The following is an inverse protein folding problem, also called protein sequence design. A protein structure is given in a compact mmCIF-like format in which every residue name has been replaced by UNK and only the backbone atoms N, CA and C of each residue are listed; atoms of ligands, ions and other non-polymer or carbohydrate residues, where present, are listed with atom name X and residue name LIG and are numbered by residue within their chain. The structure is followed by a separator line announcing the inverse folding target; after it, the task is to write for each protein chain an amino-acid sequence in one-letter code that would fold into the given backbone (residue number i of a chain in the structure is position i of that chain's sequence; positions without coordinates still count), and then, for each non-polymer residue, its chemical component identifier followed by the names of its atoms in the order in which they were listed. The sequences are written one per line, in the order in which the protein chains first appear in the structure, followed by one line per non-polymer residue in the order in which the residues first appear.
data_IF_813437630460
#
_entry.id   IF_813437630460
#
_cell.length_a   1.000
_cell.length_b   1.000
_cell.length_c   1.000
_cell.angle_alpha   90.00
_cell.angle_beta   90.00
_cell.angle_gamma   90.00
#
_symmetry.space_group_name_H-M   'P 1'
#
loop_
_entity.id
_entity.type
_entity.pdbx_description
1 polymer ?
#
# COMPACT_ATOMS: atom_id res chain seq x y z
N UNK A 1 21.77 -52.41 -38.33
CA UNK A 1 23.45 -51.67 -37.08
C UNK A 1 24.39 -51.01 -38.10
N UNK A 2 24.68 -50.41 -37.68
CA UNK A 2 24.08 -49.06 -36.70
C UNK A 2 25.06 -47.60 -37.46
N UNK A 3 24.20 -46.61 -37.13
CA UNK A 3 24.66 -45.27 -36.48
C UNK A 3 26.01 -44.95 -36.33
N UNK A 4 26.77 -43.65 -37.14
CA UNK A 4 26.54 -42.47 -36.48
C UNK A 4 27.89 -41.39 -37.10
N UNK A 5 27.32 -40.56 -37.36
CA UNK A 5 26.05 -39.68 -37.30
C UNK A 5 26.54 -38.27 -38.32
N UNK A 6 25.25 -37.52 -38.33
CA UNK A 6 25.50 -36.30 -39.69
C UNK A 6 24.39 -35.27 -39.13
N UNK A 7 24.52 -34.18 -37.73
CA UNK A 7 23.75 -32.80 -38.02
C UNK A 7 24.34 -31.80 -37.42
N UNK A 8 24.85 -30.34 -37.96
CA UNK A 8 24.76 -29.29 -37.60
C UNK A 8 23.99 -28.50 -37.39
N UNK A 9 23.79 -27.42 -36.36
CA UNK A 9 22.57 -26.36 -36.88
C UNK A 9 21.34 -26.87 -37.77
N UNK A 10 20.26 -26.16 -36.35
CA UNK A 10 19.80 -24.95 -36.37
C UNK A 10 19.18 -24.66 -34.91
N UNK A 11 19.85 -23.49 -34.12
CA UNK A 11 19.43 -22.51 -33.87
C UNK A 11 17.58 -22.53 -33.85
N UNK A 12 17.26 -22.77 -32.35
CA UNK A 12 16.14 -22.61 -31.93
C UNK A 12 15.96 -21.01 -31.11
N UNK A 13 15.63 -19.94 -31.77
CA UNK A 13 15.40 -18.79 -31.32
C UNK A 13 14.30 -19.52 -30.16
N UNK A 14 14.98 -18.00 -28.49
CA UNK A 14 14.11 -17.83 -27.43
C UNK A 14 13.49 -17.45 -27.66
N UNK A 15 11.96 -17.32 -27.74
CA UNK A 15 10.99 -16.33 -28.00
C UNK A 15 10.37 -16.03 -26.39
N UNK A 16 11.06 -15.06 -26.19
CA UNK A 16 10.21 -14.12 -25.34
C UNK A 16 8.56 -13.73 -25.58
N UNK A 17 8.08 -14.81 -24.66
CA UNK A 17 6.42 -14.48 -24.89
C UNK A 17 6.73 -13.97 -23.63
N UNK A 18 6.16 -12.32 -24.09
CA UNK A 18 5.43 -11.47 -23.34
C UNK A 18 4.11 -11.63 -23.16
N UNK A 19 3.95 -12.59 -21.71
CA UNK A 19 2.61 -12.70 -21.26
C UNK A 19 1.96 -12.02 -21.48
N UNK A 20 0.61 -11.57 -22.28
CA UNK A 20 -0.16 -10.91 -22.26
C UNK A 20 -1.51 -11.45 -20.79
N UNK A 21 -0.66 -10.75 -19.90
CA UNK A 21 -1.90 -10.94 -18.49
C UNK A 21 -3.23 -10.69 -18.63
N UNK A 22 -3.65 -11.66 -19.23
CA UNK A 22 -5.61 -11.91 -19.52
C UNK A 22 -5.98 -12.05 -18.17
N UNK A 23 -6.45 -10.92 -17.48
CA UNK A 23 -6.80 -11.10 -16.14
C UNK A 23 -7.89 -11.73 -16.25
N UNK A 24 -8.10 -13.32 -15.50
CA UNK A 24 -9.48 -14.13 -15.37
C UNK A 24 -10.36 -13.07 -14.34
N UNK A 25 -11.81 -13.26 -14.42
CA UNK A 25 -11.96 -12.89 -13.20
C UNK A 25 -12.07 -13.33 -11.70
N UNK A 26 -11.89 -14.88 -11.73
CA UNK A 26 -11.52 -15.65 -10.70
C UNK A 26 -10.06 -14.99 -9.57
N UNK A 27 -9.28 -14.25 -10.95
CA UNK A 27 -7.96 -13.95 -10.51
C UNK A 27 -8.14 -12.71 -10.06
N UNK A 28 -8.93 -11.63 -10.54
CA UNK A 28 -8.98 -10.81 -9.76
C UNK A 28 -9.88 -10.78 -8.57
N UNK A 29 -10.75 -11.41 -8.46
CA UNK A 29 -11.44 -11.81 -6.92
C UNK A 29 -10.82 -12.34 -6.35
N UNK A 30 -9.45 -13.66 -6.40
CA UNK A 30 -8.74 -13.99 -5.72
C UNK A 30 -7.93 -12.83 -5.27
N UNK A 31 -7.43 -12.01 -6.10
CA UNK A 31 -6.12 -10.99 -5.16
C UNK A 31 -6.81 -9.96 -4.78
N UNK A 32 -8.44 -9.47 -4.77
CA UNK A 32 -8.87 -8.92 -3.63
C UNK A 32 -9.10 -9.47 -2.43
N UNK A 33 -9.93 -10.84 -2.70
CA UNK A 33 -10.18 -11.01 -1.29
C UNK A 33 -8.57 -11.57 -0.38
N UNK A 34 -7.81 -12.01 -0.99
CA UNK A 34 -6.18 -12.28 -0.27
C UNK A 34 -5.73 -10.55 0.03
N UNK A 35 -5.79 -9.70 -0.61
CA UNK A 35 -5.73 -8.50 -0.07
C UNK A 35 -6.42 -7.83 1.25
N UNK A 36 -7.90 -8.16 1.40
CA UNK A 36 -8.64 -7.72 2.17
C UNK A 36 -8.16 -8.91 3.58
N UNK A 37 -8.02 -9.50 3.45
CA UNK A 37 -7.24 -10.98 4.63
C UNK A 37 -5.72 -10.00 4.91
N UNK A 38 -5.29 -9.96 3.75
CA UNK A 38 -3.98 -9.27 4.67
C UNK A 38 -4.13 -8.29 5.07
N UNK A 39 -4.68 -7.06 5.02
CA UNK A 39 -5.13 -6.20 5.81
C UNK A 39 -5.97 -6.59 7.04
N UNK A 40 -6.74 -7.42 7.27
CA UNK A 40 -7.37 -8.13 8.18
C UNK A 40 -6.61 -8.28 9.31
N UNK A 41 -5.57 -9.04 8.76
CA UNK A 41 -4.17 -9.91 9.98
C UNK A 41 -3.27 -8.97 10.18
N UNK A 42 -2.83 -7.56 9.33
CA UNK A 42 -2.60 -6.69 9.54
C UNK A 42 -2.95 -5.64 10.92
N UNK A 43 -4.88 -5.48 10.66
CA UNK A 43 -5.67 -5.00 11.99
C UNK A 43 -5.81 -5.97 13.26
N UNK A 44 -5.51 -7.05 12.99
CA UNK A 44 -5.58 -7.72 14.37
C UNK A 44 -4.21 -8.09 15.16
N UNK A 45 -3.25 -8.08 14.26
CA UNK A 45 -1.94 -8.03 15.14
C UNK A 45 -1.29 -6.69 15.17
N UNK A 46 -1.40 -5.58 14.57
CA UNK A 46 -0.75 -4.71 14.86
C UNK A 46 -1.47 -3.26 15.68
N UNK A 47 -3.17 -3.69 15.52
CA UNK A 47 -3.93 -2.65 16.34
C UNK A 47 -3.21 -2.72 17.80
N UNK A 48 -3.50 -3.74 18.26
CA UNK A 48 -3.28 -4.26 19.33
C UNK A 48 -2.16 -3.95 19.99
N UNK A 49 -0.84 -4.45 19.19
CA UNK A 49 0.33 -3.93 19.39
C UNK A 49 0.77 -2.87 19.75
N UNK A 50 0.54 -1.80 19.02
CA UNK A 50 0.09 -0.28 19.26
C UNK A 50 -0.53 0.30 20.27
N UNK A 51 -1.78 -0.44 20.88
CA UNK A 51 -1.85 -0.19 22.29
C UNK A 51 -1.21 -0.09 23.15
N UNK A 52 -0.85 -1.98 23.18
CA UNK A 52 0.70 -2.46 24.02
C UNK A 52 1.60 -1.54 24.23
N UNK A 53 1.90 -1.41 23.24
CA UNK A 53 3.49 -0.51 23.31
C UNK A 53 3.21 1.18 23.46
N UNK A 54 2.16 1.50 23.45
CA UNK A 54 1.57 2.70 23.67
C UNK A 54 1.04 2.82 24.97
N UNK A 55 0.52 2.01 25.93
CA UNK A 55 0.72 1.70 27.37
C UNK A 55 1.60 1.76 28.00
N UNK A 56 2.89 0.91 27.45
CA UNK A 56 4.26 0.28 27.88
C UNK A 56 4.87 1.82 28.13
N UNK A 57 4.87 2.44 26.76
CA UNK A 57 5.52 3.67 27.00
C UNK A 57 4.87 4.44 27.80
N UNK A 58 3.83 4.84 28.20
CA UNK A 58 3.13 5.66 29.42
C UNK A 58 3.43 5.20 30.77
N UNK A 59 3.87 3.97 31.05
CA UNK A 59 4.53 3.43 32.38
C UNK A 59 5.82 3.26 32.50
N UNK A 60 6.35 3.66 31.60
CA UNK A 60 7.78 3.77 31.56
C UNK A 60 8.06 5.58 31.41
N UNK A 61 7.76 5.88 31.11
CA UNK A 61 7.73 7.98 31.43
C UNK A 61 7.39 8.10 32.62
N UNK A 62 6.53 7.59 33.10
CA UNK A 62 5.86 7.51 34.17
C UNK A 62 6.83 7.32 35.41
N UNK A 63 7.34 5.79 35.41
CA UNK A 63 8.68 5.87 36.29
C UNK A 63 9.53 6.38 36.21
N UNK A 64 10.18 7.15 34.90
CA UNK A 64 11.39 7.93 34.75
C UNK A 64 11.44 9.18 35.27
N UNK A 65 9.87 10.04 34.68
CA UNK A 65 9.37 11.52 35.58
C UNK A 65 9.65 11.26 37.41
N UNK A 66 9.35 10.08 37.67
CA UNK A 66 9.27 9.88 39.11
C UNK A 66 10.67 9.62 39.82
N UNK A 67 11.73 8.61 38.92
CA UNK A 67 13.36 8.74 39.01
C UNK A 67 13.99 10.45 38.79
N UNK A 68 13.37 11.06 38.06
CA UNK A 68 14.04 12.50 37.69
C UNK A 68 13.72 13.18 39.42
N UNK A 69 12.39 13.04 39.50
CA UNK A 69 11.70 14.13 40.94
C UNK A 69 12.29 13.82 41.71
N UNK A 70 12.90 12.71 42.59
CA UNK A 70 13.26 12.49 43.54
C UNK A 70 14.77 12.59 43.41
N UNK A 71 15.62 12.19 42.34
CA UNK A 71 16.79 12.87 42.40
C UNK A 71 17.15 14.34 42.46
N UNK A 72 15.78 14.91 42.03
CA UNK A 72 16.19 16.72 42.51
C UNK A 72 15.79 16.65 43.70
N UNK A 73 14.97 15.88 44.80
CA UNK A 73 14.60 16.48 45.98
C UNK A 73 15.66 16.19 47.14
N UNK A 74 16.89 14.96 46.34
CA UNK A 74 17.60 14.43 46.88
C UNK A 74 19.45 15.60 47.52
N UNK A 75 19.77 15.22 48.54
CA UNK A 75 20.84 16.36 48.79
C UNK A 75 21.70 16.00 48.27
N UNK A 76 21.77 15.13 47.11
CA UNK A 76 22.94 14.75 46.03
C UNK A 76 23.44 15.95 45.49
N UNK A 77 24.82 15.55 44.83
CA UNK A 77 25.77 16.51 44.95
C UNK A 77 25.28 17.18 43.27
N UNK A 78 25.95 18.37 43.17
CA UNK A 78 25.55 19.39 42.04
C UNK A 78 25.80 18.91 41.01
N UNK A 79 27.05 18.22 40.44
CA UNK A 79 26.95 17.70 39.25
C UNK A 79 25.90 17.08 38.93
N UNK A 80 24.99 15.77 39.50
CA UNK A 80 24.00 14.53 39.34
C UNK A 80 22.74 15.63 39.29
N UNK A 81 22.82 16.88 40.30
CA UNK A 81 21.51 17.45 39.92
C UNK A 81 21.05 18.33 38.89
N UNK A 82 22.70 18.72 37.81
CA UNK A 82 22.95 19.03 36.41
C UNK A 82 21.92 17.91 35.49
N UNK A 83 22.41 16.52 35.93
CA UNK A 83 21.91 15.45 35.09
C UNK A 83 20.70 15.46 34.76
N UNK A 84 20.38 15.11 36.29
CA UNK A 84 18.96 15.27 36.63
C UNK A 84 17.66 16.28 36.02
N UNK A 85 18.07 17.16 36.17
CA UNK A 85 17.44 18.86 35.48
C UNK A 85 17.38 17.87 33.75
N UNK A 86 18.93 17.88 32.88
CA UNK A 86 18.83 17.56 31.64
C UNK A 86 18.09 16.75 30.88
N UNK A 87 17.91 15.33 32.23
CA UNK A 87 17.32 14.29 32.31
C UNK A 87 15.59 14.40 31.94
N UNK A 88 14.84 15.22 32.93
CA UNK A 88 13.97 15.72 33.59
C UNK A 88 13.32 16.32 32.15
N UNK A 89 13.82 17.29 31.61
CA UNK A 89 13.86 17.90 30.27
C UNK A 89 13.55 17.04 29.07
N UNK A 90 14.35 16.43 29.07
CA UNK A 90 14.17 15.24 27.98
C UNK A 90 12.57 13.91 28.60
N UNK A 91 12.56 13.84 29.50
CA UNK A 91 11.03 13.17 30.10
C UNK A 91 10.03 13.87 29.60
N UNK A 92 10.09 15.19 29.94
CA UNK A 92 8.90 16.52 29.64
C UNK A 92 8.71 16.33 28.16
N UNK A 93 9.68 16.15 27.66
CA UNK A 93 9.02 16.44 25.53
C UNK A 93 9.11 15.33 25.34
N UNK A 94 9.45 14.05 25.89
CA UNK A 94 8.88 12.58 25.55
C UNK A 94 7.32 12.30 26.29
N UNK A 95 6.71 13.01 27.63
CA UNK A 95 5.63 12.55 28.23
C UNK A 95 4.87 13.57 27.02
N UNK A 96 5.14 15.19 26.71
CA UNK A 96 4.44 16.24 25.88
C UNK A 96 4.46 15.39 24.36
N UNK A 97 4.90 14.61 23.76
CA UNK A 97 5.17 14.16 22.65
C UNK A 97 4.18 12.94 22.53
N UNK A 98 4.22 12.30 23.68
CA UNK A 98 3.46 10.87 23.64
C UNK A 98 1.67 11.20 23.84
N UNK A 99 1.54 12.16 24.82
CA UNK A 99 0.69 12.89 24.73
C UNK A 99 -0.41 13.37 23.57
N UNK A 100 0.57 14.03 22.96
CA UNK A 100 0.24 14.51 21.73
C UNK A 100 -0.03 13.15 20.47
N UNK A 101 0.52 12.25 20.62
CA UNK A 101 0.61 11.03 19.70
C UNK A 101 -0.89 10.33 20.24
N UNK A 102 -1.05 9.71 18.64
CA UNK A 102 -1.92 8.38 18.73
C UNK A 102 -1.59 7.58 17.29
N UNK A 103 -0.29 6.97 17.80
CA UNK A 103 -0.25 5.92 17.19
C UNK A 103 -1.04 4.74 16.15
N UNK A 104 -2.32 4.81 17.41
CA UNK A 104 -3.64 3.58 16.82
C UNK A 104 -4.30 4.32 16.07
N UNK A 105 -4.99 5.66 16.74
CA UNK A 105 -5.43 6.43 15.36
C UNK A 105 -4.94 6.44 13.89
N UNK A 106 -3.88 6.60 13.85
CA UNK A 106 -3.10 6.98 12.59
C UNK A 106 -2.76 5.54 11.94
N UNK A 107 -2.79 4.27 12.94
CA UNK A 107 -2.75 3.04 11.85
C UNK A 107 -3.83 2.36 11.41
N UNK A 108 -5.23 2.67 12.27
CA UNK A 108 -6.39 2.26 11.93
C UNK A 108 -6.80 2.97 10.80
N UNK A 109 -6.63 4.73 10.64
CA UNK A 109 -6.50 5.39 9.63
C UNK A 109 -5.70 4.77 8.26
N UNK A 110 -4.85 4.32 8.14
CA UNK A 110 -3.89 3.88 7.54
C UNK A 110 -4.61 2.24 6.83
N UNK A 111 -5.05 1.68 7.76
CA UNK A 111 -5.00 0.50 7.32
C UNK A 111 -6.70 0.75 6.45
N UNK A 112 -7.59 1.44 7.17
CA UNK A 112 -8.87 2.13 6.39
C UNK A 112 -8.51 2.27 4.94
N UNK A 113 -6.75 3.50 4.61
CA UNK A 113 -7.11 3.86 3.13
C UNK A 113 -6.57 2.48 2.42
N UNK A 114 -5.79 1.66 3.05
CA UNK A 114 -5.58 0.50 2.41
C UNK A 114 -6.12 -0.32 1.89
N UNK A 115 -7.43 -0.55 2.62
CA UNK A 115 -8.71 -1.37 2.03
C UNK A 115 -9.47 -0.47 1.23
N UNK A 116 -9.68 0.05 1.35
CA UNK A 116 -10.02 1.86 0.17
C UNK A 116 -9.20 1.51 -0.78
N UNK A 117 -8.30 1.44 -1.08
CA UNK A 117 -7.46 1.32 -2.29
C UNK A 117 -7.77 0.23 -2.74
N UNK A 118 -7.48 -0.76 -2.21
CA UNK A 118 -7.68 -2.77 -2.34
C UNK A 118 -8.98 -2.62 -3.30
N UNK A 119 -10.15 -2.42 -2.82
CA UNK A 119 -11.33 -1.98 -3.24
C UNK A 119 -11.37 -0.84 -5.03
N UNK A 120 -10.67 -0.06 -4.43
CA UNK A 120 -10.72 1.00 -5.85
C UNK A 120 -9.85 0.13 -6.65
N UNK A 121 -8.90 -0.56 -6.82
CA UNK A 121 -8.09 -1.10 -7.26
C UNK A 121 -9.21 -2.48 -8.09
N UNK A 122 -9.61 -3.40 -7.16
CA UNK A 122 -10.44 -4.27 -7.66
C UNK A 122 -11.60 -4.30 -8.28
N UNK A 123 -12.14 -2.51 -8.40
CA UNK A 123 -13.40 -2.38 -9.14
C UNK A 123 -12.51 -2.05 -11.02
N UNK A 124 -11.58 -1.11 -10.60
CA UNK A 124 -11.14 -0.91 -11.97
C UNK A 124 -10.25 -2.82 -12.64
N UNK A 125 -9.79 -3.27 -12.17
CA UNK A 125 -9.52 -4.77 -12.38
C UNK A 125 -10.66 -5.09 -13.19
N UNK A 126 -11.74 -5.45 -12.54
CA UNK A 126 -12.62 -6.29 -13.02
C UNK A 126 -13.64 -5.32 -13.86
N UNK A 127 -13.53 -3.88 -14.05
CA UNK A 127 -14.00 -3.20 -15.50
C UNK A 127 -13.08 -4.05 -16.82
N UNK A 128 -11.75 -3.64 -16.40
CA UNK A 128 -10.73 -4.29 -17.36
C UNK A 128 -11.04 -5.40 -18.18
N UNK A 129 -11.00 -6.15 -17.34
CA UNK A 129 -11.86 -7.99 -17.54
C UNK A 129 -13.43 -7.77 -18.53
N UNK A 130 -13.87 -7.06 -17.99
CA UNK A 130 -15.39 -6.87 -18.72
C UNK A 130 -15.28 -6.60 -19.91
N UNK A 131 -14.18 -5.34 -20.24
CA UNK A 131 -13.87 -4.83 -21.40
C UNK A 131 -13.04 -6.03 -22.45
N UNK A 132 -12.24 -6.41 -21.54
CA UNK A 132 -11.32 -7.61 -22.58
C UNK A 132 -12.50 -8.46 -22.79
N UNK A 133 -13.27 -9.26 -21.87
CA UNK A 133 -14.16 -10.43 -22.55
C UNK A 133 -15.46 -10.01 -23.31
N UNK A 134 -16.01 -8.56 -23.56
CA UNK A 134 -16.26 -7.81 -24.67
C UNK A 134 -16.40 -6.59 -25.07
N UNK A 135 -15.15 -6.65 -25.94
CA UNK A 135 -14.61 -5.22 -26.64
C UNK A 135 -16.14 -4.59 -27.39
N UNK A 136 -17.35 -5.34 -27.78
CA UNK A 136 -18.24 -3.97 -28.28
C UNK A 136 -18.69 -3.01 -26.90
N UNK A 137 -18.06 -3.15 -25.82
CA UNK A 137 -18.42 -1.96 -25.07
C UNK A 137 -17.35 -0.95 -25.27
N UNK A 138 -16.19 -1.10 -25.72
CA UNK A 138 -15.53 0.27 -26.26
C UNK A 138 -16.97 1.30 -27.27
N UNK A 139 -17.51 0.78 -28.03
CA UNK A 139 -18.31 1.23 -28.96
C UNK A 139 -19.55 2.39 -27.86
N UNK A 140 -19.44 1.76 -26.82
CA UNK A 140 -20.44 3.11 -25.80
C UNK A 140 -19.48 3.91 -25.23
N UNK A 141 -18.14 4.07 -25.19
CA UNK A 141 -17.66 4.98 -24.61
C UNK A 141 -17.44 6.06 -25.27
N UNK A 142 -18.63 7.40 -25.43
CA UNK A 142 -18.64 8.55 -25.88
C UNK A 142 -17.50 9.37 -25.48
N UNK A 143 -16.49 9.50 -26.48
CA UNK A 143 -15.13 9.91 -26.02
C UNK A 143 -14.58 10.28 -27.30
N UNK A 144 -14.76 11.96 -27.69
CA UNK A 144 -13.87 12.12 -28.81
C UNK A 144 -12.29 11.83 -28.28
N UNK A 145 -11.38 11.89 -29.72
CA UNK A 145 -9.83 11.92 -29.32
C UNK A 145 -9.41 12.71 -30.52
N UNK A 146 -8.54 14.03 -30.01
CA UNK A 146 -7.53 14.04 -31.29
C UNK A 146 -7.25 13.33 -32.09
N UNK A 147 -6.89 13.41 -33.37
CA UNK A 147 -5.59 12.80 -34.03
C UNK A 147 -4.25 12.68 -33.64
N UNK A 148 -4.18 14.01 -33.51
CA UNK A 148 -2.75 14.75 -32.78
C UNK A 148 -2.75 13.66 -31.50
N UNK A 149 -3.03 13.47 -30.90
CA UNK A 149 -3.39 12.49 -29.49
C UNK A 149 -3.38 11.46 -29.88
N UNK A 150 -3.75 10.72 -30.52
CA UNK A 150 -4.41 9.20 -31.09
C UNK A 150 -3.27 9.10 -31.75
N UNK A 151 -2.01 10.22 -32.46
CA UNK A 151 -0.91 9.31 -33.30
C UNK A 151 0.08 9.52 -32.31
N UNK A 152 0.30 9.93 -31.03
CA UNK A 152 1.08 9.64 -29.81
C UNK A 152 1.12 8.30 -29.32
N UNK A 153 0.82 7.13 -29.97
CA UNK A 153 0.48 5.90 -29.40
C UNK A 153 1.46 4.92 -30.19
N UNK A 154 1.74 3.77 -29.90
CA UNK A 154 2.44 3.21 -30.96
C UNK A 154 1.63 2.00 -31.70
N UNK A 155 0.12 1.86 -31.08
CA UNK A 155 -0.69 0.97 -30.81
C UNK A 155 -1.93 1.18 -30.82
N UNK A 156 -2.93 0.94 -31.97
CA UNK A 156 -4.39 0.98 -31.56
C UNK A 156 -5.02 0.57 -30.62
N UNK A 157 -4.24 -1.04 -29.67
CA UNK A 157 -4.30 -1.74 -28.62
C UNK A 157 -3.87 -0.48 -27.27
N UNK A 158 -2.33 0.00 -27.28
CA UNK A 158 -2.53 1.01 -26.27
C UNK A 158 -3.42 2.00 -26.12
N UNK A 159 -3.80 2.79 -27.70
CA UNK A 159 -4.82 3.72 -27.38
C UNK A 159 -6.10 3.17 -26.69
N UNK A 160 -6.39 1.98 -26.60
CA UNK A 160 -7.51 1.39 -26.26
C UNK A 160 -7.35 1.42 -24.48
N UNK A 161 -6.48 0.43 -24.22
CA UNK A 161 -5.65 0.40 -22.71
C UNK A 161 -5.77 1.96 -22.05
N UNK A 162 -5.71 3.32 -23.03
CA UNK A 162 -5.42 4.47 -22.02
C UNK A 162 -7.01 4.66 -21.99
N UNK A 163 -7.57 4.73 -23.35
CA UNK A 163 -8.90 5.19 -23.47
C UNK A 163 -9.81 4.20 -21.89
N UNK A 164 -9.77 3.26 -21.53
CA UNK A 164 -10.61 2.33 -20.47
C UNK A 164 -10.11 2.74 -19.51
N UNK A 165 -8.78 3.04 -19.33
CA UNK A 165 -8.06 3.85 -17.62
C UNK A 165 -8.69 5.26 -17.30
N UNK A 166 -9.15 5.58 -18.26
CA UNK A 166 -9.54 7.24 -18.86
C UNK A 166 -11.20 6.74 -18.31
N UNK A 167 -11.82 5.59 -18.80
CA UNK A 167 -13.05 5.39 -18.49
C UNK A 167 -13.13 4.22 -17.05
N UNK A 168 -12.80 3.92 -16.50
CA UNK A 168 -12.65 3.53 -15.06
C UNK A 168 -12.71 4.23 -14.65
N UNK A 169 -11.52 5.67 -14.50
CA UNK A 169 -11.42 6.77 -13.64
C UNK A 169 -12.85 7.23 -13.59
N UNK A 170 -13.63 7.55 -14.51
CA UNK A 170 -14.73 8.17 -14.98
C UNK A 170 -16.02 7.54 -14.20
N UNK A 171 -16.24 6.24 -14.20
CA UNK A 171 -16.98 5.34 -13.99
C UNK A 171 -16.67 5.32 -12.26
N UNK A 172 -15.44 5.55 -11.50
CA UNK A 172 -15.35 5.53 -10.15
C UNK A 172 -15.58 6.81 -9.68
N UNK A 173 -15.64 8.39 -10.13
CA UNK A 173 -15.84 9.05 -9.71
C UNK A 173 -17.32 9.75 -9.83
N UNK A 174 -18.14 8.98 -11.02
CA UNK A 174 -19.47 9.52 -10.65
C UNK A 174 -20.18 8.49 -9.73
N UNK A 175 -19.37 7.76 -9.16
CA UNK A 175 -20.13 6.71 -7.90
C UNK A 175 -20.04 7.19 -6.65
N UNK A 176 -18.98 8.24 -6.62
CA UNK A 176 -18.59 9.14 -5.53
C UNK A 176 -19.37 10.19 -5.63
N UNK A 177 -20.02 11.12 -6.34
CA UNK A 177 -20.46 12.10 -6.34
C UNK A 177 -22.39 12.07 -6.16
#
# INVERSE_FOLDING_TARGET
MSNIDLTKNEVEEDKHQEDEVFFSVDVVINNFIHRVLDIEDCASNFITLAVSNYQANAERLKLELAECQDLLKSEEEQEKKLIAVRRFRQCDREVERHNNSNPVEVLEKSLFISLFSAFDKYIGDLIAVIYSINPELYKNINREIQLSEALTYNSIEELREVILDKEIETIKKKKTT
#
